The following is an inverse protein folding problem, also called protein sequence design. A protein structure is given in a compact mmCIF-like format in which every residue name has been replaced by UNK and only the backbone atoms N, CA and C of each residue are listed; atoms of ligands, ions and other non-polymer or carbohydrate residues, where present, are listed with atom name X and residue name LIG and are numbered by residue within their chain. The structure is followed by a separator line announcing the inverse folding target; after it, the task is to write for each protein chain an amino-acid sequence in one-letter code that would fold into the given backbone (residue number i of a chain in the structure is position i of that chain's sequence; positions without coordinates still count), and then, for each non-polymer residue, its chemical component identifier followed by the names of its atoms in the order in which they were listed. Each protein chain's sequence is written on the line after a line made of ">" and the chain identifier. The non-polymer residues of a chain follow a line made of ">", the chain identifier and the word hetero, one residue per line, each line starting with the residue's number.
data_IF_784827082891
#
_entry.id   IF_784827082891
#
_cell.length_a   1.000
_cell.length_b   1.000
_cell.length_c   1.000
_cell.angle_alpha   90.00
_cell.angle_beta   90.00
_cell.angle_gamma   90.00
#
_symmetry.space_group_name_H-M   'P 1'
#
loop_
_entity.id
_entity.type
_entity.pdbx_description
1 polymer ?
#
# COMPACT_ATOMS: atom_id res chain seq x y z
N UNK A 1 7.57 -1.16 -5.19
CA UNK A 1 8.04 -1.89 -3.76
C UNK A 1 9.16 -1.41 -2.96
N UNK A 2 9.41 -1.17 -1.41
CA UNK A 2 10.20 -1.26 -0.45
C UNK A 2 10.46 -2.33 -0.31
N UNK A 3 12.08 -2.40 0.10
CA UNK A 3 12.70 -2.87 0.64
C UNK A 3 13.48 -2.63 1.97
N UNK A 4 13.02 -3.17 3.03
CA UNK A 4 13.24 -2.23 4.06
C UNK A 4 13.17 -3.87 5.22
N UNK A 5 13.94 -3.33 6.16
CA UNK A 5 14.67 -4.58 7.59
C UNK A 5 13.32 -4.74 8.06
N UNK A 6 12.48 -5.74 8.60
CA UNK A 6 11.54 -6.30 9.49
C UNK A 6 11.83 -7.35 9.98
N UNK A 7 12.46 -6.29 11.51
CA UNK A 7 13.63 -7.11 12.41
C UNK A 7 11.90 -8.60 12.88
N UNK A 8 11.06 -8.63 13.43
CA UNK A 8 10.18 -9.25 13.91
C UNK A 8 10.34 -10.80 12.96
N UNK A 9 10.16 -10.04 11.76
CA UNK A 9 10.43 -11.25 10.57
C UNK A 9 11.86 -12.44 10.65
N UNK A 10 12.65 -11.65 10.94
CA UNK A 10 13.86 -11.88 10.91
C UNK A 10 14.52 -11.87 9.65
N UNK A 11 14.34 -10.50 9.21
CA UNK A 11 14.55 -9.79 7.41
C UNK A 11 15.07 -8.75 7.58
N UNK A 12 16.39 -8.62 6.98
CA UNK A 12 17.16 -7.61 6.49
C UNK A 12 17.06 -6.69 5.16
N UNK A 13 15.76 -7.47 4.30
CA UNK A 13 15.85 -6.73 3.21
C UNK A 13 14.00 -7.24 2.91
N UNK A 14 13.65 -7.01 3.50
CA UNK A 14 11.96 -7.79 3.36
C UNK A 14 11.26 -6.93 1.88
N UNK A 15 10.41 -7.01 1.41
CA UNK A 15 9.80 -7.11 0.38
C UNK A 15 8.23 -6.84 0.44
N UNK A 16 7.97 -5.25 0.30
CA UNK A 16 6.85 -5.04 0.26
C UNK A 16 6.29 -4.06 -0.57
N UNK A 17 4.98 -3.42 -0.31
CA UNK A 17 4.25 -2.15 -0.77
C UNK A 17 4.76 -0.82 0.13
N UNK A 18 4.85 -0.37 -0.45
CA UNK A 18 5.13 0.85 0.71
C UNK A 18 3.51 1.65 1.99
N UNK A 19 4.08 1.67 3.15
CA UNK A 19 3.23 1.48 3.78
C UNK A 19 3.59 2.64 5.20
N UNK A 20 2.84 3.48 5.93
CA UNK A 20 3.08 3.81 7.26
C UNK A 20 2.13 4.08 8.13
N UNK A 21 2.04 4.39 9.12
CA UNK A 21 1.16 4.76 10.19
C UNK A 21 0.01 5.92 9.74
N UNK A 22 -0.80 5.86 10.67
CA UNK A 22 -1.69 7.05 10.21
C UNK A 22 -1.92 7.88 11.23
N UNK A 23 -1.36 9.29 10.95
CA UNK A 23 -1.22 10.05 11.41
C UNK A 23 -2.67 10.70 12.39
N UNK A 24 -3.15 11.48 13.61
CA UNK A 24 -4.12 11.58 14.46
C UNK A 24 -5.14 12.68 13.49
N UNK A 25 -4.57 12.94 12.35
CA UNK A 25 -4.92 14.29 11.49
C UNK A 25 -6.04 13.60 10.85
N UNK A 26 -6.48 12.35 10.92
CA UNK A 26 -7.87 11.80 10.44
C UNK A 26 -8.17 11.69 9.13
N UNK A 27 -7.56 11.80 8.06
CA UNK A 27 -7.89 11.97 6.91
C UNK A 27 -6.24 10.82 6.58
N UNK A 28 -7.11 9.27 6.04
CA UNK A 28 -6.28 7.92 5.76
C UNK A 28 -5.59 8.64 4.17
N UNK A 29 -6.20 9.45 3.12
CA UNK A 29 -5.76 9.77 2.02
C UNK A 29 -4.51 11.07 1.75
N UNK A 30 -4.49 11.42 3.45
CA UNK A 30 -4.08 13.03 3.46
C UNK A 30 -2.25 11.85 3.98
N UNK A 31 -2.64 10.69 5.13
CA UNK A 31 -1.36 10.10 5.51
C UNK A 31 -1.12 9.01 4.28
N UNK A 32 -1.57 8.44 3.42
CA UNK A 32 -0.88 7.37 2.66
C UNK A 32 -0.41 8.41 0.59
N UNK A 33 -1.12 9.52 1.07
CA UNK A 33 -0.50 10.46 0.09
C UNK A 33 0.99 11.16 0.48
N UNK A 34 1.43 11.31 2.36
CA UNK A 34 2.47 11.75 2.67
C UNK A 34 3.56 10.42 2.96
N UNK A 35 2.86 9.38 3.38
CA UNK A 35 3.93 8.07 3.22
C UNK A 35 4.51 7.65 1.54
N UNK A 36 3.86 7.98 0.99
CA UNK A 36 4.40 7.32 -0.58
C UNK A 36 5.25 9.02 -0.95
N UNK A 37 4.90 10.01 -0.30
CA UNK A 37 6.36 10.86 -0.65
C UNK A 37 7.67 10.68 0.13
N UNK A 38 7.56 10.51 1.16
CA UNK A 38 8.55 10.10 2.20
C UNK A 38 9.44 8.66 1.58
N UNK A 39 8.62 7.82 1.29
CA UNK A 39 9.42 6.36 0.86
C UNK A 39 9.17 6.65 -0.60
N UNK A 40 8.82 7.08 -1.59
CA UNK A 40 9.12 7.15 -2.92
C UNK A 40 9.67 8.09 -3.26
N UNK A 41 9.66 9.20 -2.67
CA UNK A 41 10.03 10.78 -3.77
C UNK A 41 8.82 11.06 -4.51
N UNK A 42 7.37 10.61 -4.53
CA UNK A 42 6.55 10.84 -5.66
C UNK A 42 5.23 11.96 -4.89
N UNK A 43 5.63 13.24 -5.47
CA UNK A 43 4.16 13.97 -4.64
C UNK A 43 2.44 13.55 -5.71
N UNK A 44 1.83 12.96 -4.75
CA UNK A 44 0.52 12.54 -5.52
C UNK A 44 -0.19 13.48 -4.55
N UNK A 45 -1.19 13.94 -5.55
CA UNK A 45 -2.81 14.53 -4.74
C UNK A 45 -3.45 13.87 -4.19
N UNK A 46 -4.06 13.87 -3.31
CA UNK A 46 -5.12 12.91 -2.15
C UNK A 46 -5.98 12.54 -3.10
N UNK A 47 -6.47 13.18 -4.34
CA UNK A 47 -7.85 13.61 -5.14
C UNK A 47 -7.61 12.09 -6.40
N UNK A 48 -6.25 11.61 -6.52
CA UNK A 48 -5.79 10.70 -7.13
C UNK A 48 -5.63 9.69 -6.54
N UNK A 49 -5.59 9.21 -5.10
CA UNK A 49 -5.76 8.18 -4.23
C UNK A 49 -7.40 7.52 -5.09
N UNK A 50 -7.22 5.71 -4.88
CA UNK A 50 -8.35 5.19 -4.87
C UNK A 50 -8.12 4.69 -3.71
N UNK A 51 -9.23 4.38 -2.81
CA UNK A 51 -9.22 3.89 -1.39
C UNK A 51 -10.20 2.28 -2.20
N UNK A 52 -9.01 1.35 -2.28
CA UNK A 52 -9.38 -0.31 -2.98
C UNK A 52 -10.47 -0.84 -1.99
N UNK A 53 -10.21 -0.70 -0.95
CA UNK A 53 -10.90 -1.17 0.61
C UNK A 53 -12.06 -0.79 0.47
N UNK A 54 -12.54 0.67 0.11
CA UNK A 54 -13.43 0.85 0.41
C UNK A 54 -14.96 0.82 -0.62
N UNK A 55 -13.93 0.76 -2.03
CA UNK A 55 -14.57 0.10 -2.72
C UNK A 55 -14.95 -0.99 -3.49
N UNK A 56 -14.45 -2.37 -2.72
CA UNK A 56 -14.30 -3.13 -3.02
C UNK A 56 -15.76 -3.29 -1.94
N UNK A 57 -15.85 -2.49 -0.77
CA UNK A 57 -16.88 -3.01 0.00
C UNK A 57 -18.45 -2.82 -0.53
N UNK A 58 -18.33 -1.69 -1.23
CA UNK A 58 -19.34 -1.17 -2.14
C UNK A 58 -19.98 -2.34 -2.51
N UNK A 59 -19.25 -3.17 -3.68
CA UNK A 59 -19.28 -4.35 -4.29
C UNK A 59 -20.10 -5.42 -3.20
N UNK A 60 -20.18 -5.29 -2.32
CA UNK A 60 -20.90 -6.50 -0.89
C UNK A 60 -21.78 -5.18 -0.58
N UNK A 61 -22.86 -5.45 -1.38
CA UNK A 61 -24.43 -5.23 -0.99
C UNK A 61 -24.02 -4.56 0.63
N UNK A 62 -24.77 -3.42 0.91
CA UNK A 62 -25.50 -3.44 2.32
C UNK A 62 -25.55 -4.00 3.17
N UNK A 63 -24.34 -4.64 4.09
CA UNK A 63 -24.67 -4.85 5.45
C UNK A 63 -25.28 -3.64 6.36
N UNK A 64 -26.79 -3.56 5.95
CA UNK A 64 -27.60 -2.58 6.66
C UNK A 64 -27.92 -3.85 8.43
N UNK A 65 -26.51 -3.09 8.96
CA UNK A 65 -26.92 -3.91 10.97
C UNK A 65 -25.49 -4.42 11.43
N UNK A 66 -24.42 -4.79 10.49
CA UNK A 66 -23.74 -5.31 10.54
C UNK A 66 -22.09 -4.91 10.98
N UNK A 67 -22.06 -4.90 12.46
CA UNK A 67 -20.52 -4.51 13.33
C UNK A 67 -20.25 -3.28 12.79
N UNK A 68 -19.40 -2.22 13.33
CA UNK A 68 -18.83 -1.20 13.36
C UNK A 68 -17.14 -1.08 12.94
N UNK A 69 -16.60 -2.15 11.79
CA UNK A 69 -15.48 -2.91 11.37
C UNK A 69 -15.55 -1.03 10.23
N UNK A 70 -13.94 -1.39 10.12
CA UNK A 70 -13.11 -0.36 9.54
C UNK A 70 -12.94 -0.75 7.76
N UNK A 71 -13.10 -0.01 7.09
CA UNK A 71 -13.06 -0.55 5.67
C UNK A 71 -11.46 -0.43 5.32
N UNK A 72 -11.19 -1.66 5.69
CA UNK A 72 -9.87 -2.23 5.33
C UNK A 72 -9.47 -3.44 5.65
N UNK A 73 -8.18 -4.42 5.38
CA UNK A 73 -7.83 -5.70 5.29
C UNK A 73 -7.49 -5.54 6.85
N UNK A 74 -8.09 -6.69 7.59
CA UNK A 74 -7.25 -6.95 9.24
C UNK A 74 -6.23 -8.16 8.83
N UNK A 75 -5.01 -7.43 9.03
CA UNK A 75 -4.03 -8.73 8.66
C UNK A 75 -4.18 -10.00 9.94
N UNK A 76 -4.14 -10.14 11.06
CA UNK A 76 -4.62 -11.34 12.07
C UNK A 76 -5.68 -10.83 13.10
N UNK A 77 -7.24 -10.67 12.58
CA UNK A 77 -8.34 -10.91 13.38
C UNK A 77 -8.14 -11.50 14.67
N UNK A 78 -7.56 -12.51 14.62
CA UNK A 78 -7.88 -13.63 15.98
C UNK A 78 -6.69 -12.92 17.13
N UNK A 79 -6.25 -12.04 17.19
CA UNK A 79 -5.24 -11.47 18.04
C UNK A 79 -5.07 -9.92 17.85
N UNK A 80 -5.07 -8.96 17.21
CA UNK A 80 -4.62 -7.69 16.65
C UNK A 80 -6.07 -7.49 15.88
N UNK A 81 -6.47 -6.02 16.20
CA UNK A 81 -7.30 -4.65 15.75
C UNK A 81 -6.87 -4.43 14.84
N UNK A 82 -5.84 -4.14 14.42
CA UNK A 82 -4.69 -3.61 12.97
C UNK A 82 -5.68 -4.17 11.93
N UNK A 83 -5.82 -2.76 11.53
CA UNK A 83 -6.45 -2.70 10.12
C UNK A 83 -5.56 -2.00 9.21
N UNK A 84 -5.49 -2.47 8.09
CA UNK A 84 -4.80 -1.58 6.34
C UNK A 84 -5.63 -1.77 5.66
N UNK A 85 -6.05 -0.23 5.66
CA UNK A 85 -7.06 0.48 4.14
C UNK A 85 -6.07 0.71 2.89
N UNK A 86 -5.98 -0.03 1.88
CA UNK A 86 -5.18 -0.27 0.88
C UNK A 86 -5.89 0.91 -0.22
N UNK A 87 -4.88 1.62 -0.64
CA UNK A 87 -4.75 2.50 -1.46
C UNK A 87 -4.24 2.43 -3.28
N UNK A 88 -4.57 2.14 -4.12
CA UNK A 88 -3.94 2.65 -5.48
C UNK A 88 -3.59 3.68 -5.86
N UNK A 89 -2.42 4.22 -6.54
CA UNK A 89 -2.40 5.19 -7.08
C UNK A 89 -1.91 4.81 -8.74
N UNK A 90 -2.58 5.49 -9.70
CA UNK A 90 -1.85 5.12 -11.01
C UNK A 90 -1.21 6.41 -11.87
N UNK A 91 -0.24 6.46 -12.42
CA UNK A 91 0.33 7.57 -12.79
C UNK A 91 0.92 7.19 -14.42
N UNK A 92 0.84 8.08 -14.75
CA UNK A 92 1.58 7.72 -16.36
C UNK A 92 2.71 8.75 -16.21
N UNK A 93 3.97 8.22 -16.60
CA UNK A 93 5.24 8.82 -16.10
C UNK A 93 6.06 8.60 -17.54
N UNK A 94 6.89 9.35 -17.76
CA UNK A 94 8.28 9.07 -18.57
C UNK A 94 8.96 8.09 -18.66
N UNK A 95 9.46 7.12 -19.52
CA UNK A 95 10.29 6.22 -19.13
C UNK A 95 11.63 6.54 -18.06
N UNK A 96 11.74 7.02 -18.55
CA UNK A 96 12.92 8.12 -17.84
C UNK A 96 12.61 8.24 -16.19
N UNK A 97 12.09 8.93 -15.81
CA UNK A 97 11.34 9.00 -14.48
C UNK A 97 11.00 7.94 -13.57
N UNK A 98 10.29 6.74 -14.54
CA UNK A 98 10.18 5.41 -13.57
C UNK A 98 11.29 4.94 -13.44
N UNK A 99 12.45 5.14 -14.73
CA UNK A 99 13.82 4.32 -14.29
C UNK A 99 14.72 5.28 -12.81
N UNK A 100 14.30 6.71 -13.02
CA UNK A 100 15.03 7.16 -11.84
C UNK A 100 14.60 6.78 -10.72
N UNK A 101 13.46 6.24 -10.44
CA UNK A 101 13.14 5.66 -8.96
C UNK A 101 13.37 4.26 -8.51
N UNK A 102 14.03 3.71 -9.42
CA UNK A 102 14.92 2.35 -9.17
C UNK A 102 15.78 2.57 -8.26
N UNK A 103 15.73 1.80 -6.98
CA UNK A 103 17.56 1.55 -6.23
C UNK A 103 17.59 3.16 -5.53
N UNK A 104 16.63 3.78 -5.40
CA UNK A 104 16.10 5.29 -4.94
C UNK A 104 16.44 4.90 -3.45
N UNK A 105 17.20 5.26 -2.08
CA UNK A 105 17.24 5.36 -1.21
C UNK A 105 16.12 6.34 -0.39
N UNK A 106 15.55 6.17 0.31
CA UNK A 106 14.29 6.72 0.92
C UNK A 106 14.14 6.55 2.55
N UNK A 107 12.54 6.82 2.69
CA UNK A 107 12.58 6.45 4.22
C UNK A 107 13.67 7.57 5.34
N UNK A 108 12.95 7.68 6.38
CA UNK A 108 13.84 8.94 7.47
C UNK A 108 14.71 7.80 8.20
N UNK A 109 15.76 8.31 7.38
CA UNK A 109 17.57 7.43 7.39
C UNK A 109 17.97 8.10 8.86
N UNK A 110 17.95 9.30 8.98
CA UNK A 110 18.23 9.81 10.32
C UNK A 110 17.67 9.42 11.39
N UNK A 111 16.08 8.56 11.19
CA UNK A 111 15.36 8.59 12.54
C UNK A 111 15.45 6.18 12.51
N UNK A 112 16.71 6.17 11.51
CA UNK A 112 16.85 4.09 11.44
C UNK A 112 16.43 3.90 10.42
N UNK A 113 15.24 4.29 9.79
CA UNK A 113 14.51 3.86 8.19
C UNK A 113 15.33 3.92 7.08
N UNK A 114 15.51 2.86 6.69
CA UNK A 114 16.22 2.39 5.37
C UNK A 114 15.44 1.59 4.69
N UNK A 115 15.05 2.34 3.59
CA UNK A 115 13.94 1.81 2.44
C UNK A 115 14.98 1.87 1.05
N UNK A 116 14.91 0.90 0.41
CA UNK A 116 15.24 0.96 -1.00
C UNK A 116 14.20 0.27 -1.90
N UNK A 117 13.94 1.58 -2.70
CA UNK A 117 12.66 1.27 -3.74
C UNK A 117 12.85 -0.16 -4.99
N UNK A 118 12.13 -0.57 -5.17
CA UNK A 118 12.14 -1.31 -6.58
C UNK A 118 11.11 -1.62 -7.31
N UNK A 119 11.16 -1.15 -8.62
CA UNK A 119 10.65 -1.35 -9.75
C UNK A 119 10.28 -2.90 -9.36
N UNK A 120 8.79 -3.33 -9.69
CA UNK A 120 8.75 -4.57 -10.07
C UNK A 120 7.34 -4.38 -11.00
N UNK A 121 7.42 -5.85 -12.71
CA UNK A 121 6.58 -5.43 -13.34
C UNK A 121 5.15 -6.21 -12.33
N UNK A 122 4.00 -5.30 -12.90
CA UNK A 122 2.72 -5.79 -12.03
C UNK A 122 2.49 -7.25 -12.01
N UNK A 123 2.74 -7.96 -13.23
CA UNK A 123 2.51 -8.96 -13.43
C UNK A 123 2.99 -10.23 -12.17
N UNK A 124 4.54 -9.67 -11.47
CA UNK A 124 5.22 -10.25 -10.61
C UNK A 124 5.04 -9.91 -9.32
N UNK A 125 4.13 -8.53 -9.30
CA UNK A 125 4.22 -8.67 -7.64
C UNK A 125 3.82 -9.38 -6.50
N UNK A 126 2.69 -10.01 -7.28
CA UNK A 126 2.65 -11.00 -5.71
C UNK A 126 3.48 -12.31 -5.92
N UNK A 127 4.55 -12.23 -6.69
CA UNK A 127 5.87 -13.59 -6.66
C UNK A 127 6.65 -12.65 -5.90
N UNK A 128 7.08 -11.68 -5.90
CA UNK A 128 7.95 -10.66 -5.41
C UNK A 128 7.75 -10.01 -3.90
N UNK A 129 6.09 -10.35 -3.54
CA UNK A 129 5.69 -9.84 -2.57
C UNK A 129 4.95 -10.65 -1.95
N UNK A 130 5.33 -12.08 -1.75
CA UNK A 130 4.44 -13.17 -1.66
C UNK A 130 4.20 -13.41 0.15
N UNK A 131 5.30 -12.68 0.45
CA UNK A 131 5.52 -12.47 2.00
C UNK A 131 4.84 -11.76 2.57
N UNK A 132 4.51 -10.68 2.23
CA UNK A 132 3.65 -9.76 2.50
C UNK A 132 2.65 -10.00 2.36
N UNK A 133 1.81 -9.90 3.51
CA UNK A 133 -0.05 -9.89 3.57
C UNK A 133 -0.41 -8.50 2.74
N UNK A 134 -0.35 -7.40 2.87
CA UNK A 134 -0.71 -6.48 2.42
C UNK A 134 -0.61 -6.25 1.36
N UNK A 135 0.82 -6.67 0.65
CA UNK A 135 1.14 -6.45 -1.03
C UNK A 135 -0.11 -7.80 -1.72
N UNK A 136 -0.19 -8.88 -1.22
CA UNK A 136 -1.10 -9.84 -1.98
C UNK A 136 -2.16 -9.47 -1.53
N UNK A 137 -3.20 -8.78 -0.53
CA UNK A 137 -4.18 -8.13 -0.77
C UNK A 137 -4.51 -6.98 -0.91
N UNK A 138 -3.25 -6.04 -1.72
CA UNK A 138 -3.67 -5.03 -2.74
C UNK A 138 -3.46 -5.81 -4.07
N UNK A 139 -2.56 -6.70 -4.62
CA UNK A 139 -2.82 -7.36 -5.81
C UNK A 139 -4.06 -7.95 -5.85
N UNK A 140 -4.83 -8.72 -4.86
CA UNK A 140 -6.06 -9.48 -5.33
C UNK A 140 -7.31 -8.20 -5.81
N UNK A 141 -7.37 -7.51 -4.38
CA UNK A 141 -8.54 -6.27 -5.19
C UNK A 141 -8.24 -5.62 -6.48
N UNK A 142 -7.10 -4.87 -6.47
CA UNK A 142 -6.64 -4.40 -7.96
C UNK A 142 -7.02 -5.48 -8.84
N UNK A 143 -6.43 -6.74 -9.01
CA UNK A 143 -7.42 -7.38 -9.89
C UNK A 143 -8.76 -7.50 -9.69
N UNK A 144 -9.06 -7.83 -8.78
CA UNK A 144 -10.69 -8.15 -8.92
C UNK A 144 -11.09 -6.97 -8.89
N UNK A 145 -10.99 -5.82 -8.77
CA UNK A 145 -12.11 -4.56 -8.92
C UNK A 145 -11.44 -3.69 -11.03
N UNK A 146 -10.61 -4.25 -11.31
CA UNK A 146 -10.32 -3.95 -12.58
C UNK A 146 -11.12 -5.55 -12.99
N UNK A 147 -11.40 -6.27 -13.07
CA UNK A 147 -12.09 -6.95 -13.63
C UNK A 147 -13.83 -6.90 -13.96
N UNK A 148 -14.47 -6.37 -12.58
CA UNK A 148 -15.33 -5.29 -12.78
C UNK A 148 -15.28 -4.41 -13.22
N UNK A 149 -14.46 -3.90 -13.73
CA UNK A 149 -14.29 -2.64 -14.62
C UNK A 149 -14.26 -1.02 -13.33
N UNK A 150 -14.06 -1.26 -12.42
CA UNK A 150 -14.38 -0.05 -11.43
C UNK A 150 -12.87 0.59 -11.21
N UNK A 151 -11.94 0.31 -11.90
CA UNK A 151 -10.77 1.11 -12.44
C UNK A 151 -9.86 0.40 -13.24
#
# INVERSE_FOLDING_TARGET
>A
MASQPRIPAGSLAFTEIPAGMLDDSGSFVGAAAKEIQEETGLTIPQDELIDMTSLALQSVASTKGVEALQKAVYPSAGGSDEFIPLFLCQKRMPRKDIESLQGRLTGLREDGEKITLKLVPLKELWKEGLRDGKTLASWALYKGLKEEGKI
#
